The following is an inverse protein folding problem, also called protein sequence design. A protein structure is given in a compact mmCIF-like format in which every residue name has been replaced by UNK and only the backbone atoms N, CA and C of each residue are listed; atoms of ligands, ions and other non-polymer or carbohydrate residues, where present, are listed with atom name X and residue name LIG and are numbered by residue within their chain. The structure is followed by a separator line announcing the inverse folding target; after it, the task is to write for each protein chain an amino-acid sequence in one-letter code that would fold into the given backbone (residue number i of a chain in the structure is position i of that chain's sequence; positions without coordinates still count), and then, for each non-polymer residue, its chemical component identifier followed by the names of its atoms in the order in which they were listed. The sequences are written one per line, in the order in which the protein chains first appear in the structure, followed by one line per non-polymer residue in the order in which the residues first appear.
data_IF_402190512991
#
_entry.id   IF_402190512991
#
_cell.length_a   1.000
_cell.length_b   1.000
_cell.length_c   1.000
_cell.angle_alpha   90.00
_cell.angle_beta   90.00
_cell.angle_gamma   90.00
#
_symmetry.space_group_name_H-M   'P 1'
#
loop_
_entity.id
_entity.type
_entity.pdbx_description
1 polymer ?
#
# COMPACT_ATOMS: atom_id res chain seq x y z
N UNK A 1 -0.76 -14.84 12.50
CA UNK A 1 0.37 -14.17 12.64
C UNK A 1 0.21 -12.60 12.31
N UNK A 2 0.10 -11.72 13.54
CA UNK A 2 -0.23 -10.23 13.38
C UNK A 2 1.08 -9.59 12.69
N UNK A 3 0.71 -9.32 11.45
CA UNK A 3 1.43 -8.72 10.73
C UNK A 3 2.22 -6.82 11.66
N UNK A 4 3.14 -6.44 11.85
CA UNK A 4 3.35 -5.30 11.94
C UNK A 4 3.04 -4.36 11.15
N UNK A 5 1.24 -3.69 11.18
CA UNK A 5 0.87 -2.92 10.21
C UNK A 5 1.27 -1.05 10.90
N UNK A 6 1.81 -0.28 9.95
CA UNK A 6 2.35 0.33 10.27
C UNK A 6 1.64 1.48 9.47
N UNK A 7 1.00 2.97 10.04
CA UNK A 7 0.86 4.00 9.19
C UNK A 7 1.84 4.43 8.11
N UNK A 8 1.33 4.88 6.73
CA UNK A 8 2.53 5.57 5.97
C UNK A 8 1.67 6.42 5.32
N UNK A 9 2.32 6.93 4.22
CA UNK A 9 2.23 8.19 3.52
C UNK A 9 1.47 7.65 2.10
N UNK A 10 0.26 8.20 1.50
CA UNK A 10 0.23 7.96 -0.35
C UNK A 10 1.27 8.45 -0.99
N UNK A 11 1.89 9.07 -0.92
CA UNK A 11 3.21 9.88 -1.40
C UNK A 11 4.20 9.06 -1.44
N UNK A 12 4.62 8.28 -0.55
CA UNK A 12 5.77 6.96 -0.23
C UNK A 12 5.24 5.74 -1.34
N UNK A 13 4.65 6.11 -1.90
CA UNK A 13 4.39 4.49 -3.25
C UNK A 13 4.22 5.59 -4.62
N UNK A 14 4.11 6.55 -4.60
CA UNK A 14 4.17 7.29 -6.21
C UNK A 14 4.76 6.26 -7.44
N UNK A 15 6.09 6.31 -7.52
CA UNK A 15 6.29 5.56 -8.12
C UNK A 15 6.10 4.34 -8.77
N UNK A 16 5.19 3.96 -7.19
CA UNK A 16 4.71 2.58 -7.36
C UNK A 16 3.36 2.82 -8.27
N UNK A 17 2.68 3.33 -7.56
CA UNK A 17 1.02 4.12 -8.66
C UNK A 17 1.48 4.29 -10.33
N UNK A 18 2.66 4.74 -10.40
CA UNK A 18 2.96 4.85 -11.80
C UNK A 18 2.57 3.58 -12.81
N UNK A 19 3.25 2.48 -11.96
CA UNK A 19 2.64 1.28 -12.88
C UNK A 19 1.30 1.26 -13.27
N UNK A 20 0.46 1.79 -12.63
CA UNK A 20 -1.05 1.69 -12.87
C UNK A 20 -1.41 3.29 -13.14
N UNK A 21 -0.93 3.93 -13.80
CA UNK A 21 -1.46 5.68 -13.65
C UNK A 21 -2.48 5.97 -14.19
N UNK A 22 -3.21 5.34 -15.18
CA UNK A 22 -4.18 5.76 -15.98
C UNK A 22 -5.60 5.11 -14.89
N UNK A 23 -5.51 4.25 -14.01
CA UNK A 23 -6.35 3.64 -13.24
C UNK A 23 -6.15 4.56 -12.31
N UNK A 24 -4.98 4.69 -11.70
CA UNK A 24 -4.73 5.54 -10.48
C UNK A 24 -5.24 7.15 -10.43
N UNK A 25 -5.44 7.85 -12.07
CA UNK A 25 -5.94 8.59 -11.75
C UNK A 25 -7.49 8.79 -12.05
N UNK A 26 -7.81 8.05 -13.02
CA UNK A 26 -9.37 7.27 -12.59
C UNK A 26 -9.71 7.66 -11.03
N UNK A 27 -9.13 6.66 -10.25
CA UNK A 27 -9.34 7.05 -9.12
C UNK A 27 -9.23 8.68 -8.06
N UNK A 28 -8.32 9.45 -8.36
CA UNK A 28 -8.34 10.60 -8.12
C UNK A 28 -9.59 11.48 -8.69
N UNK A 29 -9.81 11.22 -9.73
CA UNK A 29 -10.87 11.99 -10.67
C UNK A 29 -12.69 11.66 -10.01
N UNK A 30 -12.56 10.52 -9.38
CA UNK A 30 -13.73 9.89 -8.62
C UNK A 30 -13.78 9.81 -7.28
N UNK A 31 -12.52 9.79 -6.46
CA UNK A 31 -12.65 9.81 -5.28
C UNK A 31 -11.90 10.49 -4.55
N UNK A 32 -11.69 11.31 -3.26
CA UNK A 32 -10.67 11.75 -2.69
C UNK A 32 -10.44 10.77 -1.74
N UNK A 33 -8.95 10.31 -1.50
CA UNK A 33 -8.09 9.06 -1.02
C UNK A 33 -7.58 10.49 -0.05
N UNK A 34 -8.30 9.85 1.55
CA UNK A 34 -7.08 9.60 2.60
C UNK A 34 -5.46 9.49 2.64
N UNK A 35 -4.78 10.74 2.76
CA UNK A 35 -3.34 10.36 2.47
C UNK A 35 -2.79 9.72 3.30
N UNK A 36 -3.01 8.99 4.86
CA UNK A 36 -2.04 8.26 5.24
C UNK A 36 -2.95 7.19 4.81
N UNK A 37 -2.25 5.79 4.66
CA UNK A 37 -2.63 4.90 4.57
C UNK A 37 -1.98 3.29 5.76
N UNK A 38 -2.54 2.17 5.34
CA UNK A 38 -1.85 1.10 6.16
C UNK A 38 -1.01 0.34 4.70
N UNK A 39 0.19 0.27 5.45
CA UNK A 39 1.16 -0.94 4.92
C UNK A 39 1.89 -2.09 5.92
N UNK A 40 2.19 -3.19 5.34
CA UNK A 40 3.19 -3.92 6.06
C UNK A 40 4.34 -3.77 5.81
N UNK A 41 4.56 -3.76 7.62
CA UNK A 41 6.33 -3.49 7.97
C UNK A 41 7.09 -4.61 7.51
N UNK A 42 8.27 -4.79 7.05
CA UNK A 42 9.45 -5.80 7.19
C UNK A 42 10.38 -6.19 8.52
N UNK A 43 9.88 -6.75 9.49
CA UNK A 43 10.38 -6.67 10.55
C UNK A 43 11.97 -7.23 10.62
N UNK A 44 12.44 -6.67 11.63
CA UNK A 44 14.26 -6.87 12.14
C UNK A 44 14.42 -8.17 11.77
N UNK A 45 13.16 -9.12 11.99
CA UNK A 45 13.29 -10.81 12.40
C UNK A 45 13.56 -11.57 10.85
N UNK A 46 12.52 -10.84 10.18
CA UNK A 46 12.45 -11.23 8.71
C UNK A 46 13.60 -10.66 8.12
N UNK A 47 13.88 -9.18 7.92
CA UNK A 47 15.40 -8.88 7.64
C UNK A 47 15.85 -7.59 8.11
N UNK A 48 17.08 -7.87 8.60
CA UNK A 48 17.85 -6.94 9.26
C UNK A 48 17.76 -5.56 8.48
N UNK A 49 18.56 -5.63 7.09
CA UNK A 49 18.58 -4.37 6.28
C UNK A 49 17.06 -4.12 5.63
N UNK A 50 16.18 -4.60 5.30
CA UNK A 50 15.09 -4.29 5.08
C UNK A 50 14.09 -3.85 6.07
N UNK A 51 14.41 -3.75 7.23
CA UNK A 51 13.69 -3.72 8.51
C UNK A 51 12.97 -2.40 8.92
N UNK A 52 11.76 -1.91 8.89
CA UNK A 52 10.70 -1.09 8.78
C UNK A 52 10.71 -0.55 7.48
N UNK A 53 11.20 -0.95 6.61
CA UNK A 53 10.49 -0.72 5.34
C UNK A 53 9.33 -1.16 4.55
N UNK A 54 8.15 -0.50 4.11
CA UNK A 54 6.67 -0.54 4.37
C UNK A 54 6.37 -1.51 2.65
N UNK A 55 6.13 -2.67 2.53
CA UNK A 55 5.40 -3.39 1.07
C UNK A 55 3.97 -3.24 1.27
N UNK A 56 3.51 -3.92 0.45
CA UNK A 56 2.02 -3.95 0.20
C UNK A 56 1.99 -5.03 0.72
N UNK A 57 0.46 -5.70 0.68
CA UNK A 57 -0.68 -4.84 0.66
C UNK A 57 -0.75 -3.60 1.28
N UNK A 58 -1.35 -2.12 0.20
CA UNK A 58 -1.42 -1.20 0.63
C UNK A 58 -3.06 -0.99 0.95
N UNK A 59 -3.14 -0.35 2.37
CA UNK A 59 -4.53 0.21 1.93
C UNK A 59 -4.97 1.46 2.69
N UNK A 60 -5.84 2.32 1.92
CA UNK A 60 -6.39 3.49 2.41
C UNK A 60 -7.80 3.76 2.36
N UNK A 61 -8.17 4.70 3.06
CA UNK A 61 -10.18 4.96 2.90
C UNK A 61 -10.03 6.06 2.28
N UNK A 62 -11.08 6.21 1.40
CA UNK A 62 -11.51 7.11 0.43
C UNK A 62 -13.20 7.47 0.40
N UNK A 63 -13.78 8.37 -0.02
CA UNK A 63 -14.89 8.86 -0.53
C UNK A 63 -15.09 9.55 -1.58
N UNK A 64 -16.53 9.31 -2.40
CA UNK A 64 -16.59 10.17 -3.60
C UNK A 64 -15.82 11.32 -3.66
N UNK A 65 -15.71 12.25 -4.56
CA UNK A 65 -14.95 13.38 -4.53
C UNK A 65 -15.77 14.16 -4.69
N UNK A 66 -15.45 15.42 -3.51
CA UNK A 66 -16.44 16.39 -3.12
C UNK A 66 -17.20 16.44 -2.31
N UNK A 67 -17.65 14.53 -1.67
CA UNK A 67 -19.15 14.61 -1.46
C UNK A 67 -17.84 15.44 0.37
N UNK A 68 -19.24 15.49 1.49
CA UNK A 68 -18.68 15.85 2.79
C UNK A 68 -19.16 14.84 3.20
N UNK A 69 -18.44 14.39 4.90
CA UNK A 69 -18.66 13.48 5.36
C UNK A 69 -18.13 12.17 5.58
N UNK A 70 -17.64 11.43 6.54
CA UNK A 70 -16.77 10.29 6.46
C UNK A 70 -16.27 9.35 5.06
N UNK A 71 -14.96 8.90 5.16
CA UNK A 71 -14.32 8.24 4.24
C UNK A 71 -15.22 6.55 4.45
N UNK A 72 -15.91 6.28 3.20
CA UNK A 72 -16.91 5.22 3.67
C UNK A 72 -15.96 3.62 2.40
N UNK A 73 -15.20 4.16 1.48
CA UNK A 73 -14.46 3.18 0.81
C UNK A 73 -13.00 3.06 1.05
N UNK A 74 -13.07 1.55 0.70
CA UNK A 74 -11.72 0.88 1.09
C UNK A 74 -10.87 0.93 -0.41
N UNK A 75 -9.55 2.08 -0.50
CA UNK A 75 -8.59 1.73 -1.46
C UNK A 75 -7.77 0.65 -1.68
N UNK A 76 -7.34 -0.37 -2.01
CA UNK A 76 -6.50 -1.62 -1.83
C UNK A 76 -5.96 -1.51 -2.85
N UNK A 77 -4.53 -1.86 -3.10
CA UNK A 77 -3.38 -1.75 -3.84
C UNK A 77 -2.74 -2.61 -3.23
N UNK A 78 -3.05 -4.18 -4.10
CA UNK A 78 -2.54 -5.71 -3.94
C UNK A 78 -1.06 -5.34 -4.74
N UNK A 79 0.20 -5.81 -4.35
CA UNK A 79 1.12 -5.81 -4.64
C UNK A 79 2.09 -7.50 -4.72
N UNK A 80 2.41 -7.78 -5.62
CA UNK A 80 3.87 -9.20 -5.60
C UNK A 80 4.98 -8.18 -5.62
N UNK A 81 5.80 -8.92 -4.32
CA UNK A 81 7.13 -8.41 -3.77
C UNK A 81 7.99 -9.44 -4.28
N UNK A 82 9.01 -8.97 -4.93
CA UNK A 82 10.06 -9.49 -5.03
C UNK A 82 11.46 -8.99 -4.67
N UNK A 83 12.09 -10.15 -3.66
CA UNK A 83 13.02 -9.85 -3.29
C UNK A 83 14.74 -10.39 -3.76
N UNK A 84 15.41 -9.14 -4.22
CA UNK A 84 16.73 -9.63 -4.40
C UNK A 84 18.09 -9.74 -3.91
N UNK A 85 18.80 -10.37 -3.65
CA UNK A 85 20.26 -9.86 -3.13
C UNK A 85 21.58 -9.21 -3.66
N UNK A 86 22.73 -8.90 -3.48
CA UNK A 86 23.15 -7.37 -4.16
C UNK A 86 24.12 -7.98 -5.42
N UNK A 87 23.97 -9.12 -6.15
CA UNK A 87 24.00 -9.73 -7.10
C UNK A 87 23.22 -9.90 -7.90
N UNK A 88 21.20 -9.11 -7.87
CA UNK A 88 20.51 -9.13 -8.46
C UNK A 88 19.65 -10.33 -8.35
N UNK A 89 20.35 -11.36 -7.71
CA UNK A 89 19.67 -12.83 -7.89
C UNK A 89 18.24 -12.87 -7.26
N UNK A 90 16.99 -12.78 -7.80
CA UNK A 90 15.90 -13.71 -6.68
C UNK A 90 16.05 -14.01 -5.61
N UNK A 91 15.74 -14.26 -4.37
CA UNK A 91 16.12 -14.69 -2.79
C UNK A 91 15.00 -14.45 -2.28
N UNK A 92 15.17 -15.57 -1.33
CA UNK A 92 14.12 -15.30 -0.22
C UNK A 92 14.23 -13.97 1.13
N UNK A 93 13.32 -13.67 1.51
CA UNK A 93 13.32 -12.36 1.94
C UNK A 93 14.41 -12.20 3.35
N UNK A 94 14.85 -13.59 3.59
CA UNK A 94 15.97 -13.29 4.84
C UNK A 94 17.36 -13.22 4.16
N UNK A 95 17.44 -13.33 2.77
CA UNK A 95 18.85 -12.57 1.87
C UNK A 95 18.82 -11.56 1.50
N UNK A 96 17.71 -10.75 1.14
CA UNK A 96 17.44 -10.03 0.48
C UNK A 96 18.25 -8.43 0.90
N UNK A 97 19.02 -7.87 -0.23
CA UNK A 97 19.49 -6.56 0.14
C UNK A 97 18.47 -5.46 -0.54
N UNK A 98 17.74 -5.65 -0.79
CA UNK A 98 17.03 -5.19 -1.89
C UNK A 98 15.35 -5.73 -2.32
N UNK A 99 14.40 -4.79 -2.90
CA UNK A 99 13.21 -5.54 -2.98
C UNK A 99 12.69 -4.38 -4.30
N UNK A 100 11.82 -5.05 -5.24
CA UNK A 100 10.86 -4.94 -6.01
C UNK A 100 9.26 -4.69 -5.59
N UNK A 101 8.33 -4.01 -6.04
CA UNK A 101 7.17 -4.34 -6.04
C UNK A 101 6.18 -4.10 -7.70
N UNK A 102 5.66 -4.80 -7.56
CA UNK A 102 4.87 -4.80 -8.87
C UNK A 102 3.39 -4.95 -8.73
N UNK A 103 2.75 -3.46 -8.72
CA UNK A 103 1.28 -3.71 -8.17
C UNK A 103 0.52 -4.70 -9.16
N UNK A 104 -0.39 -5.52 -8.39
CA UNK A 104 -1.51 -6.68 -9.04
C UNK A 104 -2.56 -6.40 -9.34
N UNK A 105 -3.47 -5.59 -8.51
CA UNK A 105 -4.42 -5.07 -8.38
C UNK A 105 -5.11 -4.11 -7.77
N UNK A 106 -5.87 -3.04 -8.17
CA UNK A 106 -6.04 -2.35 -7.29
C UNK A 106 -7.64 -2.28 -7.51
N UNK A 107 -8.09 -2.37 -6.16
CA UNK A 107 -9.76 -2.50 -5.96
C UNK A 107 -10.33 -1.02 -5.10
N UNK A 108 -10.97 -1.14 -5.32
CA UNK A 108 -12.46 -0.08 -4.52
C UNK A 108 -12.92 -0.97 -3.42
N UNK A 109 -13.99 -0.59 -2.62
CA UNK A 109 -14.65 -1.33 -1.72
C UNK A 109 -15.38 -0.80 -0.76
N UNK A 110 -16.73 -0.41 -0.69
CA UNK A 110 -17.72 0.01 0.58
C UNK A 110 -16.85 -0.65 1.88
N UNK A 111 -16.68 -0.18 2.38
CA UNK A 111 -16.43 -0.25 4.38
C UNK A 111 -18.05 -0.85 4.67
N UNK A 112 -17.81 -1.07 5.45
CA UNK A 112 -18.99 -1.75 6.87
C UNK A 112 -18.71 -0.57 7.34
N UNK A 113 -20.12 -0.44 7.87
CA UNK A 113 -20.40 1.37 8.95
C UNK A 113 -19.43 1.42 9.93
N UNK A 114 -19.13 0.25 10.65
CA UNK A 114 -18.10 0.17 12.16
C UNK A 114 -17.09 0.86 11.78
N UNK A 115 -16.25 0.48 10.53
CA UNK A 115 -15.11 1.54 9.87
C UNK A 115 -14.83 2.34 9.34
N UNK A 116 -16.39 3.23 9.25
CA UNK A 116 -16.51 4.60 8.67
C UNK A 116 -15.49 5.75 9.01
N UNK A 117 -14.81 6.16 8.70
CA UNK A 117 -13.67 7.30 8.82
C UNK A 117 -13.63 8.41 8.96
N UNK A 118 -13.39 9.15 10.07
CA UNK A 118 -13.56 10.47 10.03
C UNK A 118 -12.29 11.52 10.75
N UNK A 119 -11.80 12.27 9.66
CA UNK A 119 -10.06 12.41 10.73
C UNK A 119 -10.22 13.37 11.37
#
# INVERSE_FOLDING_TARGET
MSFPQGSFSLSDIDELLKQKADLWKQIETDFDVYPTGIGRMISRVENVRLNGLRVGPYSFVARPKGEKGPFTYKVLIETKILFYDEQEHEVSIEKASHQRQQITVICITPLPKEEYFSP
#
